data_IF_696569077028
#
_entry.id   IF_696569077028
#
_cell.length_a   1.000
_cell.length_b   1.000
_cell.length_c   1.000
_cell.angle_alpha   90.00
_cell.angle_beta   90.00
_cell.angle_gamma   90.00
#
_symmetry.space_group_name_H-M   'P 1'
#
loop_
_entity.id
_entity.type
_entity.pdbx_description
1 polymer ?
#
# COMPACT_ATOMS: atom_id res chain seq x y z
N UNK A 1 -23.17 18.99 -10.21
CA UNK A 1 -24.34 18.66 -11.54
C UNK A 1 -24.90 20.08 -11.90
N UNK A 2 -25.89 21.00 -10.52
CA UNK A 2 -26.24 21.90 -10.98
C UNK A 2 -25.53 23.16 -11.64
N UNK A 3 -25.33 23.21 -10.62
CA UNK A 3 -23.74 24.00 -10.98
C UNK A 3 -22.90 24.54 -11.81
N UNK A 4 -22.68 23.17 -12.62
CA UNK A 4 -21.42 22.59 -13.84
C UNK A 4 -20.26 22.52 -13.60
N UNK A 5 -20.05 21.89 -12.22
CA UNK A 5 -18.40 21.73 -11.51
C UNK A 5 -18.50 20.65 -11.30
N UNK A 6 -18.61 19.48 -12.18
CA UNK A 6 -18.61 18.02 -12.23
C UNK A 6 -17.18 17.48 -12.04
N UNK A 7 -16.37 18.14 -12.38
CA UNK A 7 -14.61 17.76 -12.28
C UNK A 7 -14.44 18.17 -11.26
N UNK A 8 -14.76 18.88 -10.08
CA UNK A 8 -14.93 19.49 -8.96
C UNK A 8 -15.27 17.82 -7.94
N UNK A 9 -16.01 17.16 -8.27
CA UNK A 9 -16.39 16.45 -7.40
C UNK A 9 -15.49 14.95 -7.07
N UNK A 10 -14.49 15.12 -8.08
CA UNK A 10 -13.14 14.35 -8.10
C UNK A 10 -11.77 14.97 -7.20
N UNK A 11 -11.68 16.16 -7.24
CA UNK A 11 -10.54 16.93 -6.57
C UNK A 11 -10.59 17.64 -5.36
N UNK A 12 -12.31 17.89 -5.12
CA UNK A 12 -13.10 18.11 -3.86
C UNK A 12 -13.85 17.07 -2.83
N UNK A 13 -13.53 15.92 -2.69
CA UNK A 13 -14.16 15.03 -1.71
C UNK A 13 -15.12 15.59 -0.97
N UNK A 14 -16.61 15.43 -0.76
CA UNK A 14 -17.42 15.76 0.44
C UNK A 14 -17.93 14.56 0.22
N UNK A 15 -17.84 13.56 1.76
CA UNK A 15 -17.83 12.66 2.19
C UNK A 15 -18.34 12.37 3.52
N UNK A 16 -19.01 11.49 4.59
CA UNK A 16 -19.57 11.18 5.63
C UNK A 16 -18.17 10.49 6.58
N UNK A 17 -17.14 10.95 6.27
CA UNK A 17 -16.28 10.41 7.27
C UNK A 17 -15.53 11.26 8.00
N UNK A 18 -14.28 10.04 8.92
CA UNK A 18 -14.01 10.87 10.06
C UNK A 18 -13.03 11.92 10.03
N UNK A 19 -12.79 12.56 8.71
CA UNK A 19 -12.36 13.38 8.15
C UNK A 19 -12.26 14.27 7.10
N UNK A 20 -12.14 15.04 6.59
CA UNK A 20 -12.62 16.52 6.00
C UNK A 20 -11.61 16.36 5.00
N UNK A 21 -11.72 16.09 3.69
CA UNK A 21 -9.98 16.44 2.79
C UNK A 21 -9.87 18.29 3.04
N UNK A 22 -8.83 18.91 3.02
CA UNK A 22 -8.45 20.40 2.99
C UNK A 22 -7.63 20.50 2.13
N UNK A 23 -6.84 19.86 1.46
CA UNK A 23 -6.15 20.43 0.26
C UNK A 23 -5.27 19.08 -0.16
N UNK A 24 -4.56 19.02 -0.90
CA UNK A 24 -3.96 18.38 -1.70
C UNK A 24 -2.48 19.15 -2.60
N UNK A 25 -1.44 18.64 -2.28
CA UNK A 25 -0.05 19.20 -2.96
C UNK A 25 0.38 18.16 -3.59
N UNK A 26 0.10 18.36 -5.22
CA UNK A 26 0.56 17.24 -5.75
C UNK A 26 1.65 16.17 -5.67
N UNK A 27 1.39 14.98 -5.07
CA UNK A 27 2.75 14.21 -5.14
C UNK A 27 4.13 14.46 -3.96
N UNK A 28 3.54 15.64 -2.95
CA UNK A 28 3.98 16.14 -2.29
C UNK A 28 3.11 15.73 -0.22
N UNK A 29 1.67 16.06 -0.31
CA UNK A 29 0.90 16.03 0.53
C UNK A 29 -0.14 15.68 0.44
N UNK A 30 -1.37 15.14 1.46
CA UNK A 30 -3.02 15.54 1.28
C UNK A 30 -3.05 15.63 2.68
N UNK A 31 -3.93 16.67 3.21
CA UNK A 31 -4.23 17.31 4.38
C UNK A 31 -5.67 17.41 4.41
N UNK A 32 -6.19 16.74 5.93
CA UNK A 32 -7.21 16.40 6.40
C UNK A 32 -7.70 16.77 7.67
N UNK A 33 -8.55 17.86 8.26
CA UNK A 33 -9.22 18.15 8.95
C UNK A 33 -10.37 16.66 9.93
N UNK A 34 -10.38 17.29 11.12
CA UNK A 34 -11.57 16.29 11.94
C UNK A 34 -13.01 16.54 10.98
N UNK A 35 -13.80 16.22 10.91
CA UNK A 35 -15.29 15.79 10.77
C UNK A 35 -15.70 16.02 12.46
N UNK A 36 -16.11 17.17 12.56
CA UNK A 36 -16.91 17.68 13.78
C UNK A 36 -18.22 17.23 13.53
N UNK A 37 -18.65 16.44 12.62
CA UNK A 37 -20.25 15.94 12.17
C UNK A 37 -20.35 14.39 12.08
N UNK A 38 -19.20 13.88 12.14
CA UNK A 38 -18.82 12.32 12.08
C UNK A 38 -19.91 11.89 13.01
N UNK A 39 -20.48 10.52 12.27
CA UNK A 39 -21.38 9.90 13.64
C UNK A 39 -21.18 9.05 13.98
N UNK A 40 -19.87 8.71 14.21
CA UNK A 40 -18.99 7.87 15.29
C UNK A 40 -18.38 8.29 16.31
N UNK A 41 -18.54 9.38 16.10
CA UNK A 41 -17.64 10.63 17.51
C UNK A 41 -16.20 11.21 17.01
N UNK A 42 -16.16 12.51 17.42
CA UNK A 42 -14.83 13.12 16.72
C UNK A 42 -13.54 12.28 17.05
N UNK A 43 -12.81 11.91 15.62
CA UNK A 43 -11.71 11.38 15.83
C UNK A 43 -10.49 11.33 16.90
N UNK A 44 -9.34 10.69 16.87
CA UNK A 44 -8.77 11.37 18.40
C UNK A 44 -7.55 12.46 17.82
N UNK A 45 -7.17 12.35 16.32
CA UNK A 45 -6.56 13.34 15.78
C UNK A 45 -7.21 14.82 15.57
N UNK A 46 -6.55 15.83 15.46
CA UNK A 46 -6.69 17.21 14.92
C UNK A 46 -6.77 17.38 13.72
N UNK A 47 -6.10 16.61 13.51
CA UNK A 47 -5.16 16.76 11.84
C UNK A 47 -4.48 15.11 11.01
N UNK A 48 -5.54 14.53 9.85
CA UNK A 48 -4.38 13.93 9.28
C UNK A 48 -3.63 14.32 8.24
N UNK A 49 -2.43 13.94 7.97
CA UNK A 49 -1.18 14.18 7.28
C UNK A 49 -0.46 12.65 6.41
N UNK A 50 -1.17 12.93 4.97
CA UNK A 50 -0.72 11.70 4.50
C UNK A 50 1.01 12.60 3.64
N UNK A 51 2.01 12.41 4.12
CA UNK A 51 2.81 12.91 4.01
C UNK A 51 3.58 11.84 2.20
N UNK A 52 3.23 12.06 1.20
CA UNK A 52 3.85 10.90 0.23
C UNK A 52 5.29 10.66 0.15
N UNK A 53 6.04 9.57 0.35
CA UNK A 53 7.18 9.33 0.25
C UNK A 53 7.59 7.96 -0.24
N UNK A 54 7.78 7.77 -0.81
CA UNK A 54 7.57 6.54 -2.39
C UNK A 54 8.29 5.55 -2.09
N UNK A 55 9.81 6.10 -1.21
CA UNK A 55 11.20 5.28 -0.94
C UNK A 55 10.74 4.68 0.80
N UNK A 56 11.05 3.50 0.78
CA UNK A 56 10.82 2.98 2.02
C UNK A 56 11.86 2.78 2.95
N UNK A 57 13.09 3.87 2.39
CA UNK A 57 14.08 3.80 3.22
C UNK A 57 13.98 5.16 3.83
N UNK A 58 13.70 6.36 2.95
CA UNK A 58 13.07 7.47 3.58
C UNK A 58 12.06 7.65 4.43
N UNK A 59 11.40 6.48 4.28
CA UNK A 59 10.00 6.83 5.81
C UNK A 59 10.22 5.78 6.37
N UNK A 60 10.92 4.47 6.31
CA UNK A 60 11.98 4.31 7.99
C UNK A 60 12.75 5.63 8.78
N UNK A 61 13.44 6.42 7.96
CA UNK A 61 14.34 6.94 8.44
C UNK A 61 13.22 8.25 9.09
N UNK A 62 11.92 8.60 7.99
CA UNK A 62 11.34 9.50 9.09
C UNK A 62 10.41 9.06 10.30
N UNK A 63 9.91 8.20 10.25
CA UNK A 63 9.58 7.45 11.22
C UNK A 63 10.61 7.11 12.27
N UNK A 64 11.76 6.87 12.52
CA UNK A 64 13.09 6.91 13.69
C UNK A 64 13.00 8.57 13.82
N UNK A 65 12.91 9.90 13.22
CA UNK A 65 13.17 10.75 13.22
C UNK A 65 11.85 11.58 13.99
N UNK A 66 10.96 10.65 13.91
CA UNK A 66 9.12 10.86 14.53
C UNK A 66 8.73 12.13 13.69
N UNK A 67 9.46 12.45 12.04
CA UNK A 67 8.32 13.44 11.44
C UNK A 67 7.28 12.53 11.21
N UNK A 68 7.18 11.49 11.18
CA UNK A 68 5.63 10.47 11.10
C UNK A 68 5.70 9.27 11.76
N UNK A 69 4.33 8.88 11.84
CA UNK A 69 3.83 8.40 13.71
C UNK A 69 3.80 6.74 12.53
N UNK A 70 3.42 6.87 11.35
CA UNK A 70 3.04 5.49 10.78
C UNK A 70 4.01 5.48 9.54
N UNK A 71 4.29 4.22 8.88
CA UNK A 71 4.79 3.78 8.03
C UNK A 71 4.73 2.69 7.32
N UNK A 72 4.36 2.79 6.29
CA UNK A 72 4.29 1.39 5.39
C UNK A 72 5.32 0.57 4.76
N UNK A 73 4.95 -0.44 4.30
CA UNK A 73 5.59 -1.54 3.47
C UNK A 73 7.49 -1.22 3.71
N UNK A 74 7.89 -1.36 5.14
CA UNK A 74 9.41 -1.61 5.80
C UNK A 74 10.06 -2.78 4.45
N UNK A 75 11.18 -2.60 4.03
CA UNK A 75 12.09 -3.49 3.08
C UNK A 75 12.09 -4.89 4.67
N UNK A 76 12.13 -6.15 3.95
CA UNK A 76 12.33 -7.23 5.10
C UNK A 76 13.29 -6.88 5.69
N UNK A 77 14.87 -6.87 5.13
CA UNK A 77 15.92 -6.64 5.75
C UNK A 77 16.37 -5.58 6.72
N UNK A 78 15.35 -4.39 6.71
CA UNK A 78 14.92 -3.54 7.77
C UNK A 78 14.11 -3.79 9.01
N UNK A 79 13.52 -5.18 8.80
CA UNK A 79 12.69 -5.87 9.71
C UNK A 79 13.54 -5.80 11.45
N UNK A 80 14.30 -6.69 11.12
CA UNK A 80 14.99 -7.14 12.23
C UNK A 80 15.37 -5.34 13.08
N UNK A 81 16.07 -5.03 12.84
CA UNK A 81 16.79 -3.52 12.90
C UNK A 81 15.41 -2.88 13.64
N UNK A 82 13.80 -2.58 12.98
CA UNK A 82 12.67 -2.23 13.15
C UNK A 82 12.15 -3.07 14.96
N UNK A 83 12.51 -4.26 14.90
CA UNK A 83 12.05 -4.75 15.96
C UNK A 83 12.71 -4.74 17.39
N UNK A 84 14.13 -4.07 16.73
CA UNK A 84 15.63 -4.19 18.04
C UNK A 84 14.82 -2.48 18.55
N UNK A 85 14.20 -1.89 18.04
CA UNK A 85 14.47 -0.35 18.36
C UNK A 85 12.97 0.07 19.11
N UNK A 86 13.20 -0.07 20.45
CA UNK A 86 12.58 0.53 21.78
C UNK A 86 10.66 1.45 21.53
N UNK A 87 11.21 2.18 20.22
CA UNK A 87 10.25 3.12 20.32
C UNK A 87 9.31 2.78 18.88
N UNK A 88 9.86 1.64 18.32
CA UNK A 88 9.10 1.33 17.30
C UNK A 88 8.36 -0.13 17.14
N UNK A 89 7.25 -0.34 16.28
CA UNK A 89 6.35 -1.58 16.96
C UNK A 89 6.43 -1.86 15.34
N UNK A 90 6.68 -3.12 15.14
CA UNK A 90 6.25 -3.56 13.49
C UNK A 90 4.90 -4.36 14.13
N UNK A 91 3.29 -3.78 12.96
CA UNK A 91 2.44 -4.37 12.78
C UNK A 91 2.23 -5.49 11.89
N UNK A 92 2.07 -6.59 12.24
CA UNK A 92 1.96 -7.52 11.05
C UNK A 92 0.57 -8.21 10.69
N UNK A 93 -0.12 -8.29 9.67
CA UNK A 93 -1.05 -9.60 9.80
C UNK A 93 -1.00 -9.80 8.56
N UNK A 94 -1.85 -11.34 8.22
CA UNK A 94 -1.74 -12.07 7.09
C UNK A 94 -2.44 -11.04 5.85
N UNK A 95 -1.83 -10.94 4.50
CA UNK A 95 -2.46 -10.01 3.53
C UNK A 95 -3.43 -10.82 2.91
N UNK A 96 -5.29 -10.85 2.82
CA UNK A 96 -5.88 -10.80 1.81
C UNK A 96 -5.53 -11.02 0.52
N UNK A 97 -4.19 -11.51 0.31
CA UNK A 97 -3.94 -10.65 -1.11
C UNK A 97 -2.69 -11.58 -1.93
N UNK A 98 -2.76 -11.40 -3.33
CA UNK A 98 -1.76 -12.50 -4.33
C UNK A 98 -1.55 -11.78 -5.14
N UNK A 99 -0.35 -11.59 -5.33
CA UNK A 99 0.72 -10.85 -6.49
C UNK A 99 1.02 -11.81 -7.75
N UNK A 100 1.06 -11.54 -8.56
CA UNK A 100 0.79 -12.01 -10.17
C UNK A 100 1.96 -11.41 -11.17
N UNK A 101 2.15 -11.76 -12.29
CA UNK A 101 2.51 -11.43 -13.56
C UNK A 101 1.51 -11.48 -14.48
N UNK A 102 1.07 -10.59 -14.90
CA UNK A 102 -0.07 -10.44 -16.00
C UNK A 102 0.05 -10.59 -17.64
N UNK A 103 0.17 -11.42 -18.13
CA UNK A 103 0.52 -11.84 -19.53
C UNK A 103 -0.65 -11.44 -20.32
N UNK A 104 -0.36 -10.53 -21.11
CA UNK A 104 -1.01 -9.64 -22.83
C UNK A 104 -1.15 -10.81 -23.59
N UNK A 105 -2.39 -11.37 -23.27
CA UNK A 105 -3.01 -12.50 -24.25
C UNK A 105 -3.51 -12.11 -25.74
N UNK A 106 -3.23 -10.62 -26.37
CA UNK A 106 -3.38 -10.27 -27.13
C UNK A 106 -2.14 -9.88 -27.98
N UNK A 107 -0.93 -9.82 -27.30
CA UNK A 107 0.54 -9.51 -27.80
C UNK A 107 0.62 -11.18 -28.61
N UNK A 108 1.14 -11.05 -29.57
CA UNK A 108 1.19 -12.01 -30.60
C UNK A 108 2.03 -13.29 -30.31
N UNK A 109 2.57 -13.39 -29.53
CA UNK A 109 3.83 -14.27 -28.85
C UNK A 109 3.02 -14.90 -27.63
N UNK A 110 2.50 -13.76 -26.86
CA UNK A 110 1.94 -14.41 -25.53
C UNK A 110 0.46 -15.10 -26.00
N UNK A 111 -0.14 -14.76 -26.89
CA UNK A 111 -1.61 -15.48 -27.11
C UNK A 111 -1.32 -16.83 -27.51
N UNK A 112 -0.38 -17.70 -27.56
CA UNK A 112 0.45 -19.04 -27.34
C UNK A 112 0.58 -19.66 -25.93
N UNK A 113 -0.21 -20.51 -25.46
CA UNK A 113 -0.24 -21.20 -24.53
C UNK A 113 0.37 -21.60 -23.93
N UNK A 114 1.49 -22.15 -25.01
CA UNK A 114 3.08 -23.14 -24.76
C UNK A 114 4.20 -21.95 -24.08
N UNK A 115 3.81 -20.71 -24.60
CA UNK A 115 4.67 -19.69 -24.56
C UNK A 115 4.46 -19.05 -23.12
N UNK A 116 3.35 -18.95 -23.02
CA UNK A 116 2.80 -18.49 -21.33
C UNK A 116 3.56 -19.59 -20.78
N UNK A 117 3.26 -21.28 -20.63
CA UNK A 117 3.78 -22.28 -19.58
C UNK A 117 5.20 -21.88 -19.57
N UNK A 118 6.05 -21.71 -20.59
CA UNK A 118 7.40 -21.94 -20.77
C UNK A 118 7.72 -20.72 -19.62
N UNK A 119 7.38 -19.60 -19.92
CA UNK A 119 7.59 -18.60 -19.50
C UNK A 119 7.30 -18.88 -17.65
N UNK A 120 6.13 -18.97 -16.99
CA UNK A 120 6.23 -20.20 -15.68
C UNK A 120 6.84 -20.78 -15.38
N UNK A 121 7.41 -22.08 -16.23
CA UNK A 121 8.62 -22.68 -15.51
C UNK A 121 9.45 -21.95 -15.58
N UNK A 122 10.05 -21.15 -16.13
CA UNK A 122 11.64 -20.33 -16.40
C UNK A 122 11.39 -19.71 -15.45
N UNK A 123 10.56 -18.54 -14.63
CA UNK A 123 10.75 -17.90 -13.59
C UNK A 123 10.88 -18.73 -11.97
N UNK A 124 11.83 -18.91 -11.53
CA UNK A 124 11.73 -19.32 -10.05
C UNK A 124 11.21 -18.47 -9.02
N UNK A 125 9.66 -19.09 -9.05
CA UNK A 125 9.12 -17.79 -8.08
C UNK A 125 9.48 -18.53 -6.08
N UNK A 126 9.98 -19.24 -6.14
CA UNK A 126 10.54 -19.95 -4.47
C UNK A 126 11.74 -18.73 -4.21
N UNK A 127 12.75 -18.65 -5.16
CA UNK A 127 13.76 -17.37 -5.00
C UNK A 127 13.42 -16.10 -5.11
N UNK A 128 12.20 -15.45 -5.70
CA UNK A 128 11.95 -14.22 -5.93
C UNK A 128 11.21 -13.38 -4.99
N UNK A 129 10.03 -14.80 -4.21
CA UNK A 129 9.64 -14.44 -3.46
C UNK A 129 10.57 -14.46 -1.83
N UNK A 130 11.11 -15.44 -1.76
CA UNK A 130 12.51 -15.23 -0.54
C UNK A 130 13.32 -14.28 -0.35
N UNK A 131 13.51 -13.17 -1.82
CA UNK A 131 14.04 -12.24 -2.09
C UNK A 131 13.47 -10.75 -1.99
N UNK A 132 11.89 -10.67 -2.16
CA UNK A 132 11.40 -10.23 -1.96
C UNK A 132 11.10 -9.67 -0.87
N UNK A 133 10.23 -10.66 -0.19
CA UNK A 133 9.50 -10.52 1.24
C UNK A 133 10.44 -11.05 2.35
N UNK A 134 11.54 -11.73 2.18
CA UNK A 134 12.18 -12.36 3.14
C UNK A 134 11.35 -13.74 3.42
N UNK A 135 12.74 -14.57 4.01
CA UNK A 135 12.59 -16.61 4.10
C UNK A 135 11.20 -16.24 5.24
N UNK A 136 10.10 -16.79 4.71
CA UNK A 136 8.88 -17.34 5.47
C UNK A 136 8.01 -15.93 5.92
N UNK A 137 7.94 -14.72 5.44
CA UNK A 137 6.94 -13.69 5.17
C UNK A 137 6.12 -13.75 4.04
N UNK A 138 5.79 -14.95 3.05
CA UNK A 138 5.06 -14.97 1.91
C UNK A 138 4.97 -16.27 1.49
N UNK A 139 3.77 -16.59 0.99
CA UNK A 139 3.79 -18.13 0.39
C UNK A 139 3.60 -17.97 -1.08
N UNK A 140 3.94 -19.35 -1.28
CA UNK A 140 3.98 -19.31 -3.46
C UNK A 140 2.39 -19.59 -3.18
N UNK A 141 2.15 -18.58 -4.22
CA UNK A 141 0.76 -18.40 -4.67
C UNK A 141 0.83 -19.80 -6.00
N UNK A 142 -0.51 -20.35 -5.80
CA UNK A 142 -0.70 -21.46 -6.91
C UNK A 142 -2.59 -21.35 -7.16
N UNK A 143 -2.87 -20.41 -6.64
CA UNK A 143 -4.12 -19.75 -6.98
C UNK A 143 -4.36 -17.91 -6.89
N UNK A 144 -5.64 -17.70 -7.29
CA UNK A 144 -5.99 -16.43 -6.90
C UNK A 144 -6.07 -15.93 -5.63
N UNK A 145 -6.59 -16.78 -5.00
CA UNK A 145 -7.19 -16.81 -3.75
C UNK A 145 -6.17 -16.83 -2.34
N UNK A 146 -5.51 -16.44 -1.44
CA UNK A 146 -4.83 -16.99 -0.12
C UNK A 146 -5.20 -18.36 0.61
N UNK A 147 -4.88 -18.84 0.99
CA UNK A 147 -5.24 -19.79 1.71
C UNK A 147 -6.33 -19.21 2.76
N UNK A 148 -5.82 -18.35 3.63
CA UNK A 148 -6.72 -17.21 4.94
C UNK A 148 -8.24 -17.41 4.52
N UNK A 149 -8.49 -17.24 3.47
CA UNK A 149 -10.26 -17.38 3.26
C UNK A 149 -11.08 -18.47 3.51
#
# INVERSE_FOLDING_TARGET
LKAGTTAELNSKPVGTGPFIFQRYNKDAQVRYRPNPDYFRGKPPSDALIFAITPDNNVRLQKLRANECQVALYPKPDDIPGIKADARLKVAEMEALTTGYISLNTEHRYLSDVRVRRAINLAFDREHHVEQLFGKGNALLAVNPYPPTL
#
